data_IF_261696975964
#
_entry.id   IF_261696975964
#
_cell.length_a   1.000
_cell.length_b   1.000
_cell.length_c   1.000
_cell.angle_alpha   90.00
_cell.angle_beta   90.00
_cell.angle_gamma   90.00
#
_symmetry.space_group_name_H-M   'P 1'
#
loop_
_entity.id
_entity.type
_entity.pdbx_description
1 polymer ?
#
# COMPACT_ATOMS: atom_id res chain seq x y z
N UNK A 1 5.37 30.35 -32.89
CA UNK A 1 6.69 29.54 -33.71
C UNK A 1 7.36 28.75 -32.95
N UNK A 2 7.89 28.75 -31.89
CA UNK A 2 9.51 28.46 -31.58
C UNK A 2 9.30 26.41 -31.60
N UNK A 3 8.10 25.97 -31.13
CA UNK A 3 7.74 24.44 -30.71
C UNK A 3 7.48 23.63 -31.89
N UNK A 4 6.41 24.18 -33.08
CA UNK A 4 6.63 23.51 -34.30
C UNK A 4 7.80 22.98 -34.85
N UNK A 5 8.62 24.09 -35.05
CA UNK A 5 10.26 24.56 -35.22
C UNK A 5 10.83 23.34 -34.21
N UNK A 6 10.76 23.44 -32.89
CA UNK A 6 11.93 22.37 -32.46
C UNK A 6 11.15 21.06 -32.35
N UNK A 7 9.91 20.82 -32.95
CA UNK A 7 9.51 19.29 -33.03
C UNK A 7 10.18 18.92 -34.09
N UNK A 8 9.97 19.24 -35.45
CA UNK A 8 10.31 19.40 -36.58
C UNK A 8 11.69 19.62 -36.98
N UNK A 9 12.48 19.49 -36.40
CA UNK A 9 14.44 19.91 -36.69
C UNK A 9 15.02 18.85 -35.53
N UNK A 10 13.98 18.39 -34.42
CA UNK A 10 14.88 17.32 -33.91
C UNK A 10 14.07 16.07 -33.76
N UNK A 11 14.83 15.01 -33.84
CA UNK A 11 14.65 14.15 -33.72
C UNK A 11 14.12 13.71 -32.88
N UNK A 12 12.97 14.22 -32.59
CA UNK A 12 11.74 13.59 -31.85
C UNK A 12 11.00 12.61 -32.50
N UNK A 13 10.85 11.50 -31.25
CA UNK A 13 9.98 10.15 -32.03
C UNK A 13 8.50 10.27 -31.28
N UNK A 14 8.40 11.10 -30.22
CA UNK A 14 7.07 11.10 -29.36
C UNK A 14 6.71 12.21 -28.56
N UNK A 15 5.90 12.82 -28.95
CA UNK A 15 5.17 13.71 -27.50
C UNK A 15 4.44 12.98 -26.24
N UNK A 16 5.20 13.00 -25.13
CA UNK A 16 4.42 12.14 -24.22
C UNK A 16 3.48 12.89 -23.41
N UNK A 17 3.57 14.30 -23.18
CA UNK A 17 2.44 15.41 -22.59
C UNK A 17 2.70 16.09 -23.07
N UNK A 18 1.57 17.35 -23.05
CA UNK A 18 1.36 18.35 -23.50
C UNK A 18 0.31 19.20 -22.82
N UNK A 19 0.74 20.51 -22.47
CA UNK A 19 -0.43 21.62 -21.50
C UNK A 19 -0.32 22.42 -22.06
N UNK A 20 -1.66 23.17 -22.27
CA UNK A 20 -1.77 24.65 -23.20
C UNK A 20 -2.47 25.80 -21.69
N UNK A 21 -1.85 26.57 -21.64
CA UNK A 21 -2.62 27.67 -20.69
C UNK A 21 -3.07 28.34 -21.41
N UNK A 22 -4.25 29.42 -20.57
CA UNK A 22 -4.49 30.53 -21.10
C UNK A 22 -4.59 31.67 -22.45
N UNK A 23 -3.19 32.09 -22.68
CA UNK A 23 -1.55 33.20 -23.30
C UNK A 23 -1.41 32.15 -24.67
N UNK A 24 -1.32 31.84 -25.54
CA UNK A 24 -0.89 31.92 -26.48
C UNK A 24 0.81 31.29 -26.56
N UNK A 25 1.67 32.15 -26.00
CA UNK A 25 3.12 31.53 -25.63
C UNK A 25 2.77 30.85 -24.08
N UNK A 26 1.80 30.47 -23.26
CA UNK A 26 1.75 29.91 -21.92
C UNK A 26 1.76 28.05 -22.36
N UNK A 27 2.82 27.31 -22.58
CA UNK A 27 2.33 25.90 -23.20
C UNK A 27 3.93 24.91 -22.36
N UNK A 28 3.05 23.67 -22.40
CA UNK A 28 4.38 23.28 -21.71
C UNK A 28 4.41 21.41 -22.64
N UNK A 29 5.45 21.24 -22.92
CA UNK A 29 5.73 19.87 -23.72
C UNK A 29 6.47 18.91 -22.85
N UNK A 30 6.57 17.68 -23.02
CA UNK A 30 7.50 16.56 -22.78
C UNK A 30 6.94 15.82 -23.84
N UNK A 31 8.73 15.34 -24.57
CA UNK A 31 8.67 14.30 -25.25
C UNK A 31 9.83 13.42 -25.26
N UNK A 32 9.74 12.48 -25.87
CA UNK A 32 11.06 11.57 -25.86
C UNK A 32 11.67 11.31 -27.58
N UNK A 33 12.87 11.56 -27.43
CA UNK A 33 13.82 11.80 -28.50
C UNK A 33 14.10 10.40 -29.35
N UNK A 34 14.48 10.12 -30.37
CA UNK A 34 14.75 8.95 -31.47
C UNK A 34 16.00 7.90 -30.72
N UNK A 35 17.12 8.48 -29.77
CA UNK A 35 18.10 7.71 -28.80
C UNK A 35 17.31 6.78 -27.56
N UNK A 36 16.13 7.57 -27.15
CA UNK A 36 15.48 7.02 -25.88
C UNK A 36 14.91 8.52 -24.77
N UNK A 37 16.16 9.54 -25.01
CA UNK A 37 15.92 10.49 -23.88
C UNK A 37 14.93 10.95 -23.81
N UNK A 38 14.78 11.35 -22.56
CA UNK A 38 13.55 12.30 -22.54
C UNK A 38 13.84 13.81 -22.40
N UNK A 39 13.04 14.84 -23.08
CA UNK A 39 13.05 15.90 -22.67
C UNK A 39 11.81 16.73 -22.68
N UNK A 40 11.95 17.79 -21.40
CA UNK A 40 10.61 18.59 -22.01
C UNK A 40 10.68 20.67 -22.48
N UNK A 41 9.82 21.42 -22.94
CA UNK A 41 9.81 22.65 -23.85
C UNK A 41 9.00 23.14 -22.87
N UNK A 42 9.25 24.90 -22.35
CA UNK A 42 8.51 25.48 -22.04
C UNK A 42 8.37 26.91 -23.07
N UNK A 43 6.79 27.64 -22.71
CA UNK A 43 6.07 28.33 -23.45
C UNK A 43 6.62 30.03 -22.91
N UNK A 44 7.20 30.88 -23.24
CA UNK A 44 7.56 32.57 -23.10
C UNK A 44 6.50 32.72 -21.93
N UNK A 45 5.59 32.63 -21.92
CA UNK A 45 4.57 33.28 -20.94
C UNK A 45 3.79 32.21 -20.19
N UNK A 46 4.91 31.20 -19.50
CA UNK A 46 4.33 30.24 -18.86
C UNK A 46 4.45 31.29 -17.18
N UNK A 47 3.46 30.79 -16.73
CA UNK A 47 3.49 31.39 -15.01
C UNK A 47 4.76 30.99 -14.31
N UNK A 48 5.39 32.56 -13.47
CA UNK A 48 6.57 32.75 -13.33
C UNK A 48 6.68 31.79 -12.28
N UNK A 49 5.98 31.74 -11.30
CA UNK A 49 6.53 30.56 -10.27
C UNK A 49 6.40 29.36 -11.15
N UNK A 50 5.79 28.61 -11.56
CA UNK A 50 6.49 27.33 -12.67
C UNK A 50 7.42 27.44 -13.29
N UNK A 51 7.90 28.94 -14.04
CA UNK A 51 9.88 29.01 -14.69
C UNK A 51 10.49 28.61 -13.47
N UNK A 52 10.34 29.51 -11.99
CA UNK A 52 11.30 29.18 -10.71
C UNK A 52 11.45 27.73 -10.44
N UNK A 53 10.28 27.05 -10.42
CA UNK A 53 9.97 25.54 -9.81
C UNK A 53 10.65 24.60 -10.71
N UNK A 54 10.73 24.79 -12.20
CA UNK A 54 11.41 24.29 -13.21
C UNK A 54 12.99 24.04 -13.22
N UNK A 55 13.22 25.73 -12.80
CA UNK A 55 14.68 26.18 -12.67
C UNK A 55 15.35 25.09 -11.29
N UNK A 56 14.56 25.19 -10.55
CA UNK A 56 14.96 24.51 -9.35
C UNK A 56 15.29 23.13 -9.60
N UNK A 57 14.53 22.62 -10.39
CA UNK A 57 14.29 21.22 -10.26
C UNK A 57 15.11 20.23 -11.64
N UNK A 58 15.55 21.54 -12.55
CA UNK A 58 16.96 21.47 -13.35
C UNK A 58 17.88 20.72 -13.34
N UNK A 59 18.72 20.44 -11.85
CA UNK A 59 19.67 19.61 -11.58
C UNK A 59 19.69 18.47 -11.81
N UNK A 60 18.47 17.84 -11.48
CA UNK A 60 18.25 16.86 -11.04
C UNK A 60 17.24 15.92 -12.26
N UNK A 61 17.95 15.26 -12.94
CA UNK A 61 17.80 14.36 -14.58
C UNK A 61 16.36 13.68 -14.09
N UNK A 62 16.39 12.85 -12.95
CA UNK A 62 14.87 11.69 -12.85
C UNK A 62 13.71 13.09 -12.85
N UNK A 63 13.85 13.79 -12.19
CA UNK A 63 12.50 14.87 -11.95
C UNK A 63 12.22 15.18 -12.98
N UNK A 64 12.99 15.86 -13.89
CA UNK A 64 12.89 16.14 -15.37
C UNK A 64 12.19 15.42 -16.28
N UNK A 65 12.57 14.36 -16.31
CA UNK A 65 11.76 13.15 -16.88
C UNK A 65 10.37 13.08 -16.28
N UNK A 66 10.39 12.84 -14.99
CA UNK A 66 9.01 12.83 -14.07
C UNK A 66 8.34 14.18 -13.98
N UNK A 67 8.21 15.16 -14.48
CA UNK A 67 7.43 15.98 -14.31
C UNK A 67 6.72 16.27 -15.57
N UNK A 68 5.41 16.68 -14.97
CA UNK A 68 4.30 17.30 -15.79
C UNK A 68 3.40 18.07 -15.10
N UNK A 69 2.83 19.13 -16.31
CA UNK A 69 2.01 20.66 -15.98
C UNK A 69 0.81 20.41 -16.63
N UNK A 70 -0.03 20.66 -15.68
CA UNK A 70 -1.56 21.12 -16.36
C UNK A 70 -1.66 22.68 -16.05
N UNK A 71 -1.27 23.26 -16.98
CA UNK A 71 -1.53 25.05 -17.32
C UNK A 71 -2.98 25.23 -17.18
N UNK A 72 -4.01 25.73 -16.14
CA UNK A 72 -5.00 26.61 -16.07
C UNK A 72 -5.01 28.41 -16.51
N UNK A 73 -6.19 28.53 -16.00
CA UNK A 73 -6.22 30.38 -16.24
C UNK A 73 -5.77 31.08 -15.37
N UNK A 74 -5.60 31.88 -15.96
CA UNK A 74 -4.72 33.38 -14.92
C UNK A 74 -3.86 33.08 -13.98
N UNK A 75 -2.94 32.62 -14.58
CA UNK A 75 -1.10 31.97 -14.49
C UNK A 75 -1.37 31.11 -13.01
N UNK A 76 -2.42 30.25 -13.12
CA UNK A 76 -2.28 29.28 -12.22
C UNK A 76 -1.79 27.89 -12.97
N UNK A 77 -1.24 26.76 -12.02
CA UNK A 77 -0.98 25.68 -12.85
C UNK A 77 -1.07 25.00 -12.01
N UNK A 78 -1.08 23.08 -12.11
CA UNK A 78 -0.36 22.11 -11.72
C UNK A 78 0.61 21.74 -12.04
N UNK A 79 1.27 21.37 -10.66
CA UNK A 79 2.53 19.79 -11.48
C UNK A 79 2.29 18.67 -10.48
N UNK A 80 3.01 17.40 -11.16
CA UNK A 80 2.91 16.75 -11.10
C UNK A 80 4.26 15.74 -11.03
N UNK A 81 4.41 14.89 -9.96
CA UNK A 81 5.92 14.09 -10.24
C UNK A 81 5.60 13.13 -10.14
N UNK A 82 5.62 12.22 -11.15
CA UNK A 82 5.29 10.65 -11.69
C UNK A 82 3.63 10.61 -11.77
N UNK A 83 3.41 10.72 -13.24
CA UNK A 83 2.03 10.00 -13.72
C UNK A 83 2.17 9.09 -14.27
N UNK A 84 2.53 7.63 -13.44
CA UNK A 84 2.09 6.36 -13.58
C UNK A 84 2.22 5.58 -12.11
N UNK A 85 2.24 6.64 -11.35
CA UNK A 85 1.56 5.84 -9.78
C UNK A 85 0.29 6.47 -9.78
N UNK A 86 -0.35 5.32 -9.60
CA UNK A 86 -2.28 5.15 -9.47
C UNK A 86 -2.78 6.09 -8.46
N UNK A 87 -2.50 6.76 -7.93
CA UNK A 87 -2.12 8.09 -7.17
C UNK A 87 -1.41 9.02 -7.39
N UNK A 88 -1.51 10.00 -8.28
CA UNK A 88 -0.64 11.40 -8.59
C UNK A 88 -0.18 11.89 -7.13
N UNK A 89 0.43 11.51 -5.82
CA UNK A 89 0.28 11.48 -4.41
C UNK A 89 1.10 13.20 -4.04
N UNK A 90 1.49 14.00 -5.18
CA UNK A 90 2.27 15.45 -5.16
C UNK A 90 1.54 16.27 -6.40
N UNK A 91 0.67 17.31 -5.51
CA UNK A 91 0.26 18.35 -6.34
C UNK A 91 0.99 19.60 -5.70
N UNK A 92 1.24 20.27 -6.26
CA UNK A 92 1.57 22.25 -5.94
C UNK A 92 0.49 22.41 -6.77
N UNK A 93 -0.43 23.56 -5.88
CA UNK A 93 -1.17 24.23 -6.21
C UNK A 93 -0.66 25.90 -5.79
N UNK A 94 -0.55 26.59 -7.04
CA UNK A 94 -0.09 27.74 -7.20
C UNK A 94 -0.72 28.52 -7.41
N UNK A 95 -1.60 29.13 -7.11
CA UNK A 95 -2.95 30.40 -7.27
C UNK A 95 -2.59 31.85 -6.91
N UNK A 96 -2.28 32.67 -8.36
CA UNK A 96 -1.91 33.69 -8.19
C UNK A 96 -3.08 34.41 -7.73
N UNK A 97 -3.06 35.72 -6.46
CA UNK A 97 -4.06 36.38 -6.19
C UNK A 97 -4.15 37.58 -6.94
N UNK A 98 -5.46 37.95 -7.35
CA UNK A 98 -6.13 38.98 -8.43
C UNK A 98 -5.07 40.33 -8.25
N UNK A 99 -4.49 40.73 -7.63
CA UNK A 99 -3.30 41.81 -7.03
C UNK A 99 -2.00 42.10 -7.23
N UNK A 100 -0.99 41.04 -7.90
CA UNK A 100 0.30 40.73 -8.43
C UNK A 100 0.64 40.56 -7.05
N UNK A 101 0.46 40.42 -6.19
CA UNK A 101 1.18 39.36 -4.63
C UNK A 101 1.65 38.04 -4.74
N UNK A 102 2.58 37.89 -4.12
CA UNK A 102 3.58 36.40 -4.41
C UNK A 102 2.60 35.17 -3.88
N UNK A 103 2.05 34.01 -4.65
CA UNK A 103 1.43 33.38 -4.02
C UNK A 103 1.74 32.97 -2.32
N UNK A 104 0.72 33.17 -1.51
CA UNK A 104 1.53 33.12 0.22
C UNK A 104 1.57 32.22 0.55
N UNK A 105 1.02 30.77 -0.35
CA UNK A 105 2.06 29.31 0.59
C UNK A 105 2.38 28.70 -0.90
N UNK A 106 3.37 27.61 -0.68
CA UNK A 106 3.62 26.61 -1.19
C UNK A 106 2.69 25.20 -0.53
N UNK A 107 2.06 24.88 -1.31
CA UNK A 107 1.50 22.95 -0.19
C UNK A 107 2.76 22.51 -0.84
N UNK A 108 3.45 21.74 0.08
CA UNK A 108 4.18 20.38 0.03
C UNK A 108 3.52 19.18 0.33
N UNK A 109 3.20 18.21 0.21
CA UNK A 109 2.46 16.78 0.33
C UNK A 109 3.11 15.90 1.29
N UNK A 110 4.71 16.15 1.45
CA UNK A 110 5.54 14.92 2.13
C UNK A 110 6.18 15.63 3.43
N UNK A 111 6.61 15.03 4.07
CA UNK A 111 6.42 15.59 5.61
C UNK A 111 7.94 16.30 6.33
N UNK A 112 8.16 17.36 5.57
CA UNK A 112 9.24 18.48 5.88
C UNK A 112 8.28 19.83 6.58
N UNK A 113 8.79 20.14 7.84
CA UNK A 113 8.25 21.43 8.52
C UNK A 113 7.98 22.33 7.65
N UNK A 114 6.62 22.97 7.64
CA UNK A 114 6.45 24.23 7.17
C UNK A 114 7.56 25.18 7.59
N UNK A 115 8.07 26.10 6.21
CA UNK A 115 8.35 27.07 6.45
C UNK A 115 7.44 28.23 5.71
N UNK A 116 6.68 28.73 6.42
CA UNK A 116 5.66 29.96 5.97
C UNK A 116 6.60 31.08 6.29
N UNK A 117 6.81 31.68 4.98
CA UNK A 117 7.82 33.34 5.04
C UNK A 117 7.07 34.16 5.66
N UNK A 118 7.27 33.88 7.14
CA UNK A 118 6.93 35.18 7.77
C UNK A 118 7.57 35.70 9.25
N UNK A 119 8.22 36.57 8.73
CA UNK A 119 8.76 37.56 10.46
C UNK A 119 8.78 39.11 9.14
N UNK A 120 7.60 39.55 9.35
CA UNK A 120 7.79 41.06 9.01
C UNK A 120 6.29 41.68 9.77
N UNK A 121 6.34 42.06 11.23
CA UNK A 121 5.83 42.82 11.44
C UNK A 121 4.79 42.92 12.60
N UNK A 122 3.63 42.89 13.64
CA UNK A 122 2.84 42.51 13.84
C UNK A 122 1.79 43.84 13.60
N UNK A 123 0.84 43.70 12.83
CA UNK A 123 -0.02 44.97 12.69
C UNK A 123 -1.86 44.43 12.57
N UNK A 124 -2.08 44.81 13.78
CA UNK A 124 -4.33 45.02 14.55
C UNK A 124 -4.62 43.79 14.17
N UNK A 125 -5.84 43.54 15.11
CA UNK A 125 -6.69 41.98 15.31
C UNK A 125 -7.87 42.41 14.10
N UNK A 126 -7.92 42.26 13.16
CA UNK A 126 -9.02 42.03 12.01
C UNK A 126 -9.25 40.56 12.32
N UNK A 127 -10.37 40.28 12.50
CA UNK A 127 -10.81 39.09 12.30
C UNK A 127 -10.48 37.89 11.23
N UNK A 128 -9.39 37.03 11.16
CA UNK A 128 -9.35 36.19 10.37
C UNK A 128 -10.44 34.96 10.16
N UNK A 129 -11.54 35.50 8.59
CA UNK A 129 -12.25 34.30 8.55
C UNK A 129 -11.05 33.35 8.14
N UNK A 130 -11.33 32.28 8.82
CA UNK A 130 -10.30 30.90 8.84
C UNK A 130 -11.57 30.07 7.67
N UNK A 131 -10.74 30.23 6.34
CA UNK A 131 -11.60 29.54 5.28
C UNK A 131 -11.03 27.52 5.33
N UNK A 132 -11.98 27.63 5.87
CA UNK A 132 -12.54 25.87 6.33
C UNK A 132 -12.85 24.91 5.10
N UNK A 133 -12.76 25.41 4.13
CA UNK A 133 -12.89 24.81 2.74
C UNK A 133 -12.12 23.64 2.51
N UNK A 134 -10.90 23.30 2.44
CA UNK A 134 -10.04 22.19 2.49
C UNK A 134 -8.87 21.79 3.72
N UNK A 135 -10.26 20.77 4.30
CA UNK A 135 -9.44 20.11 5.18
C UNK A 135 -8.94 18.80 4.52
N UNK A 136 -7.61 18.62 4.85
CA UNK A 136 -6.86 17.35 4.45
C UNK A 136 -7.88 16.11 4.86
N UNK A 137 -8.60 15.19 4.33
CA UNK A 137 -8.81 14.19 4.57
C UNK A 137 -7.54 13.16 4.22
N UNK A 138 -7.13 12.85 4.98
CA UNK A 138 -6.37 11.95 5.28
C UNK A 138 -6.48 10.55 4.65
N UNK A 139 -6.55 9.98 3.65
CA UNK A 139 -7.12 8.90 3.03
C UNK A 139 -5.87 7.75 3.52
N UNK A 140 -5.95 6.90 4.17
CA UNK A 140 -5.32 6.30 4.12
C UNK A 140 -5.27 5.49 3.03
N UNK A 141 -4.53 5.21 2.11
CA UNK A 141 -3.92 4.27 1.00
C UNK A 141 -4.80 3.08 1.34
N UNK A 142 -6.33 3.04 0.97
CA UNK A 142 -6.63 1.80 0.89
C UNK A 142 -5.75 0.68 0.46
N UNK A 143 -5.09 -0.14 1.83
CA UNK A 143 -4.75 -1.43 2.07
C UNK A 143 -5.23 -2.47 0.97
N UNK A 144 -4.54 -3.31 -0.03
CA UNK A 144 -5.08 -3.82 -0.94
C UNK A 144 -5.73 -5.32 -0.02
N UNK A 145 -6.66 -5.06 0.36
CA UNK A 145 -7.57 -6.73 1.16
C UNK A 145 -7.06 -7.78 0.71
N UNK A 146 -6.37 -8.19 -0.45
CA UNK A 146 -5.64 -9.40 -0.46
C UNK A 146 -4.49 -9.52 -1.20
N UNK A 147 -3.71 -10.50 -0.63
CA UNK A 147 -2.30 -10.50 -1.53
C UNK A 147 -2.65 -11.91 -2.21
N UNK A 148 -1.15 -12.16 -2.35
CA UNK A 148 -0.79 -13.63 -3.16
C UNK A 148 1.05 -14.14 -2.39
N UNK A 149 1.25 -14.94 -2.07
CA UNK A 149 2.54 -15.69 -1.95
C UNK A 149 2.82 -16.07 -2.88
N UNK A 150 4.39 -15.42 -3.30
CA UNK A 150 5.39 -15.96 -4.27
C UNK A 150 6.40 -16.53 -3.36
N UNK A 151 7.16 -16.79 -4.41
CA UNK A 151 8.71 -17.67 -3.98
C UNK A 151 9.58 -16.51 -5.20
N UNK A 152 10.14 -15.98 -4.70
CA UNK A 152 11.16 -15.42 -6.06
C UNK A 152 12.63 -16.62 -6.29
N UNK A 153 12.17 -16.89 -7.85
CA UNK A 153 12.86 -17.77 -8.33
C UNK A 153 14.21 -16.92 -8.65
N UNK A 154 14.49 -15.23 -8.73
CA UNK A 154 16.17 -15.59 -8.60
C UNK A 154 16.46 -14.01 -7.20
N UNK A 155 17.71 -13.81 -7.38
CA UNK A 155 18.59 -13.25 -6.52
C UNK A 155 18.98 -11.92 -7.43
N UNK A 156 18.41 -10.62 -6.19
CA UNK A 156 18.61 -9.04 -7.14
C UNK A 156 17.68 -8.54 -7.44
N UNK A 157 18.01 -7.87 -8.34
CA UNK A 157 16.61 -6.75 -9.05
C UNK A 157 16.20 -7.34 -10.18
N UNK A 158 14.99 -7.23 -11.37
CA UNK A 158 14.83 -7.41 -12.49
C UNK A 158 15.90 -6.78 -13.25
N UNK A 159 15.63 -5.15 -12.84
CA UNK A 159 16.41 -4.10 -13.58
C UNK A 159 17.68 -3.52 -12.21
N UNK A 160 19.17 -4.08 -12.71
CA UNK A 160 19.73 -3.23 -11.58
C UNK A 160 19.68 -2.27 -11.21
N UNK A 161 19.75 -1.26 -11.90
CA UNK A 161 19.92 -0.04 -11.75
C UNK A 161 18.83 0.78 -11.34
N UNK A 162 17.60 0.82 -11.34
CA UNK A 162 16.19 0.70 -10.78
C UNK A 162 15.93 0.70 -9.33
N UNK A 163 16.41 1.98 -8.49
CA UNK A 163 16.24 1.93 -7.21
C UNK A 163 14.77 1.45 -6.94
N UNK A 164 13.48 1.08 -7.64
CA UNK A 164 11.93 1.38 -7.40
C UNK A 164 11.42 -0.01 -7.37
N UNK A 165 12.64 -1.00 -7.95
CA UNK A 165 12.55 -2.44 -7.80
C UNK A 165 12.48 -3.01 -6.53
N UNK A 166 11.93 -4.13 -6.34
CA UNK A 166 12.31 -4.92 -5.09
C UNK A 166 13.51 -5.92 -5.15
N UNK A 167 14.51 -5.58 -4.20
CA UNK A 167 15.68 -6.31 -4.10
C UNK A 167 15.17 -7.95 -3.39
N UNK A 168 15.34 -9.01 -4.17
CA UNK A 168 15.01 -10.20 -3.41
C UNK A 168 16.14 -11.05 -3.50
N UNK A 169 15.93 -12.24 -2.50
CA UNK A 169 16.88 -13.42 -2.75
C UNK A 169 15.94 -14.63 -3.55
N UNK A 170 17.03 -15.19 -4.50
CA UNK A 170 16.20 -16.45 -4.80
C UNK A 170 15.81 -17.44 -3.66
N UNK A 171 14.41 -18.15 -3.61
CA UNK A 171 14.00 -19.35 -2.30
C UNK A 171 13.17 -18.36 -1.27
N UNK A 172 13.25 -16.56 -1.47
CA UNK A 172 12.81 -15.89 -0.22
C UNK A 172 11.46 -15.52 -0.30
N UNK A 173 10.45 -16.03 0.45
CA UNK A 173 8.93 -15.88 0.48
C UNK A 173 8.16 -14.26 0.30
N UNK A 174 7.47 -14.20 -0.34
CA UNK A 174 7.03 -12.95 -0.44
C UNK A 174 5.88 -11.94 -0.64
N UNK A 175 5.41 -11.36 -0.08
CA UNK A 175 3.55 -10.92 0.12
C UNK A 175 3.66 -10.15 -1.42
N UNK A 176 2.75 -10.57 -2.35
CA UNK A 176 2.40 -10.15 -3.61
C UNK A 176 0.88 -9.05 -3.34
N UNK A 177 0.82 -7.96 -3.78
CA UNK A 177 -0.16 -7.26 -3.46
C UNK A 177 -1.63 -7.23 -4.72
N UNK A 178 -0.48 -6.11 -5.80
CA UNK A 178 -1.67 -6.08 -7.03
C UNK A 178 -0.77 -6.62 -8.28
N UNK A 179 -1.89 -6.59 -9.00
CA UNK A 179 -1.55 -6.47 -10.54
C UNK A 179 -1.33 -5.42 -11.53
N UNK A 180 -0.11 -5.18 -11.56
CA UNK A 180 -0.19 -3.39 -11.81
C UNK A 180 -0.08 -3.35 -13.46
N UNK A 181 -0.82 -4.85 -14.14
CA UNK A 181 -0.67 -4.86 -15.23
C UNK A 181 0.67 -5.06 -16.24
N UNK A 182 0.86 -5.72 -17.16
CA UNK A 182 2.31 -6.04 -17.99
C UNK A 182 2.51 -6.51 -16.92
N UNK A 183 2.13 -8.00 -15.92
CA UNK A 183 3.15 -8.62 -15.48
C UNK A 183 3.86 -7.93 -14.26
N UNK A 184 3.39 -6.93 -13.86
CA UNK A 184 4.16 -6.14 -12.70
C UNK A 184 3.43 -6.13 -11.48
N UNK A 185 4.58 -6.23 -10.67
CA UNK A 185 3.19 -6.53 -9.34
C UNK A 185 3.82 -5.56 -8.22
N UNK A 186 3.19 -5.12 -6.99
CA UNK A 186 3.56 -4.60 -5.67
C UNK A 186 3.75 -5.42 -5.01
N UNK A 187 4.88 -5.79 -4.30
CA UNK A 187 5.35 -6.76 -3.74
C UNK A 187 5.98 -6.64 -2.09
N UNK A 188 6.12 -7.36 -1.22
CA UNK A 188 6.44 -6.64 -0.34
C UNK A 188 7.38 -7.99 0.59
N UNK A 189 8.86 -7.60 0.65
CA UNK A 189 9.62 -8.71 1.49
C UNK A 189 9.51 -9.12 2.57
N UNK A 190 10.29 -10.00 3.51
CA UNK A 190 10.30 -10.44 4.63
C UNK A 190 10.47 -9.68 6.07
N UNK A 191 11.58 -7.90 5.37
CA UNK A 191 12.05 -6.90 5.72
C UNK A 191 10.20 -6.19 6.11
N UNK A 192 9.22 -6.00 5.17
CA UNK A 192 8.59 -5.15 4.89
C UNK A 192 9.19 -4.50 3.89
N UNK A 193 9.77 -4.25 3.31
CA UNK A 193 10.16 -3.31 2.27
C UNK A 193 9.05 -3.60 1.10
N UNK A 194 8.57 -2.31 0.40
CA UNK A 194 7.78 -2.51 -0.64
C UNK A 194 8.41 -2.39 -1.69
N UNK A 195 8.09 -2.87 -3.27
CA UNK A 195 8.92 -2.50 -4.49
C UNK A 195 8.23 -3.05 -5.63
N UNK A 196 8.57 -2.98 -6.40
CA UNK A 196 7.87 -3.27 -7.54
C UNK A 196 9.22 -4.93 -8.05
N UNK A 197 7.92 -6.02 -8.47
CA UNK A 197 8.79 -7.43 -8.89
C UNK A 197 7.73 -7.61 -10.55
N UNK A 198 8.76 -8.34 -11.38
CA UNK A 198 8.28 -8.28 -12.65
C UNK A 198 7.73 -10.25 -12.14
N UNK A 199 6.50 -10.69 -12.68
CA UNK A 199 6.11 -12.20 -12.75
C UNK A 199 6.83 -12.89 -13.00
N UNK A 200 7.91 -12.74 -13.71
CA UNK A 200 8.83 -13.49 -14.24
C UNK A 200 9.64 -13.94 -13.64
N UNK A 201 10.00 -13.35 -12.28
CA UNK A 201 10.66 -13.87 -10.81
C UNK A 201 9.82 -14.33 -10.06
N UNK A 202 8.63 -14.45 -10.36
CA UNK A 202 7.81 -14.81 -9.10
C UNK A 202 7.23 -16.26 -9.21
N UNK A 203 7.23 -17.49 -8.36
CA UNK A 203 6.64 -18.61 -8.39
C UNK A 203 5.63 -18.44 -7.48
N UNK A 204 4.30 -18.12 -7.72
CA UNK A 204 2.91 -17.98 -7.25
C UNK A 204 2.88 -19.54 -6.08
N UNK A 205 2.79 -19.34 -4.74
CA UNK A 205 2.28 -20.60 -4.30
C UNK A 205 0.94 -20.75 -4.38
N UNK A 206 -0.17 -21.30 -5.04
CA UNK A 206 -0.98 -21.75 -5.65
C UNK A 206 -2.07 -20.67 -6.31
N UNK A 207 -2.91 -20.78 -6.82
CA UNK A 207 -4.30 -20.16 -7.78
C UNK A 207 -5.08 -19.38 -6.65
N UNK A 208 -4.82 -19.91 -5.20
CA UNK A 208 -5.82 -19.31 -4.52
C UNK A 208 -5.21 -17.20 -3.78
N UNK A 209 -6.16 -16.62 -4.21
CA UNK A 209 -6.48 -15.16 -3.24
C UNK A 209 -6.09 -15.27 -1.82
N UNK A 210 -4.93 -14.69 -1.36
CA UNK A 210 -4.84 -15.43 0.53
C UNK A 210 -5.33 -13.73 1.06
N UNK A 211 -6.65 -13.61 1.86
CA UNK A 211 -6.42 -12.73 2.75
C UNK A 211 -5.30 -12.81 4.06
N UNK A 212 -4.96 -11.60 3.77
CA UNK A 212 -4.19 -10.73 4.80
C UNK A 212 -4.23 -11.35 6.35
N UNK A 213 -3.38 -12.26 7.10
CA UNK A 213 -3.37 -12.96 7.95
C UNK A 213 -3.98 -11.93 9.41
N UNK A 214 -3.05 -10.95 9.36
CA UNK A 214 -3.37 -10.18 10.18
C UNK A 214 -4.98 -9.67 10.46
N UNK A 215 -5.95 -9.21 8.77
CA UNK A 215 -7.03 -8.73 8.37
C UNK A 215 -7.75 -10.52 9.25
N UNK A 216 -7.42 -11.39 8.72
CA UNK A 216 -8.34 -12.28 9.08
C UNK A 216 -8.15 -12.58 10.81
N UNK A 217 -7.37 -12.51 11.54
CA UNK A 217 -6.93 -13.17 13.00
C UNK A 217 -7.71 -12.09 13.21
N UNK A 218 -7.72 -10.59 13.06
CA UNK A 218 -8.58 -9.29 13.63
C UNK A 218 -10.58 -9.62 13.73
N UNK A 219 -10.85 -10.28 12.37
CA UNK A 219 -12.21 -10.58 12.34
C UNK A 219 -12.25 -11.98 12.71
N UNK A 220 -11.58 -13.10 13.18
CA UNK A 220 -11.45 -13.93 13.96
C UNK A 220 -11.65 -13.95 15.59
N UNK A 221 -10.66 -12.96 16.07
CA UNK A 221 -10.97 -12.21 17.48
C UNK A 221 -11.90 -11.44 17.50
N UNK A 222 -12.87 -10.43 16.40
CA UNK A 222 -14.27 -9.92 16.62
C UNK A 222 -15.10 -11.02 16.49
N UNK A 223 -15.21 -12.00 16.24
CA UNK A 223 -16.07 -13.23 15.97
C UNK A 223 -15.55 -14.35 17.00
N UNK A 224 -14.69 -14.43 17.81
CA UNK A 224 -14.68 -14.77 18.85
C UNK A 224 -15.33 -14.10 20.47
N UNK A 225 -14.97 -12.85 20.49
CA UNK A 225 -15.05 -12.54 21.35
C UNK A 225 -17.05 -12.41 21.46
N UNK A 226 -17.58 -12.39 20.12
CA UNK A 226 -19.29 -12.29 19.87
C UNK A 226 -19.85 -13.61 20.27
N UNK A 227 -19.31 -14.73 19.95
CA UNK A 227 -19.68 -15.60 20.04
C UNK A 227 -19.33 -16.55 21.54
N UNK A 228 -18.10 -16.18 22.14
CA UNK A 228 -17.82 -16.78 23.62
C UNK A 228 -18.85 -15.67 24.50
N UNK A 229 -19.93 -16.16 24.43
CA UNK A 229 -20.99 -15.69 25.99
C UNK A 229 -21.30 -16.88 26.47
N UNK A 230 -21.28 -16.48 27.70
CA UNK A 230 -21.40 -17.76 28.49
C UNK A 230 -22.50 -18.63 28.22
N UNK A 231 -22.91 -19.50 28.21
CA UNK A 231 -24.05 -20.67 27.88
C UNK A 231 -24.93 -20.34 26.63
N UNK A 232 -23.98 -19.61 25.51
CA UNK A 232 -24.85 -19.01 24.25
C UNK A 232 -24.79 -19.79 23.09
N UNK A 233 -22.98 -20.54 23.22
CA UNK A 233 -22.69 -21.25 22.35
C UNK A 233 -23.48 -22.28 21.81
N UNK A 234 -23.72 -22.36 20.90
CA UNK A 234 -24.61 -23.10 20.02
C UNK A 234 -23.84 -24.50 18.66
N UNK A 235 -23.00 -23.38 18.42
CA UNK A 235 -22.07 -24.06 16.54
C UNK A 235 -20.70 -23.41 17.51
N UNK A 236 -19.61 -24.41 16.92
CA UNK A 236 -18.64 -24.19 17.03
C UNK A 236 -18.68 -23.50 15.77
N UNK A 237 -17.46 -22.44 15.83
CA UNK A 237 -17.07 -21.24 14.56
C UNK A 237 -16.34 -22.06 14.04
N UNK A 238 -16.70 -22.74 12.55
CA UNK A 238 -15.94 -23.47 11.44
C UNK A 238 -14.27 -22.50 11.66
N UNK A 239 -13.55 -23.14 11.36
CA UNK A 239 -12.10 -22.38 11.67
C UNK A 239 -11.59 -22.25 10.27
N UNK A 240 -12.15 -23.37 9.41
CA UNK A 240 -11.13 -23.26 8.10
C UNK A 240 -12.01 -21.78 7.42
N UNK A 241 -12.93 -21.41 8.18
CA UNK A 241 -13.56 -20.23 7.19
C UNK A 241 -12.99 -19.04 7.42
N UNK A 242 -11.55 -19.01 8.32
CA UNK A 242 -10.43 -18.23 8.71
C UNK A 242 -9.06 -18.76 8.17
N UNK A 243 -8.90 -20.02 7.85
CA UNK A 243 -7.71 -20.27 7.40
C UNK A 243 -7.68 -21.24 7.28
N UNK A 244 -7.26 -21.80 5.63
CA UNK A 244 -7.27 -23.01 5.76
C UNK A 244 -6.90 -23.62 4.20
N UNK A 245 -5.00 -22.66 4.51
CA UNK A 245 -4.19 -22.91 3.33
C UNK A 245 -3.22 -23.48 3.30
N UNK A 246 -2.67 -24.21 4.50
CA UNK A 246 -1.85 -25.64 4.42
C UNK A 246 -2.44 -26.77 2.93
N UNK A 247 -1.17 -27.04 2.63
CA UNK A 247 -1.22 -27.83 1.45
C UNK A 247 -0.79 -29.07 1.49
N UNK A 248 -0.17 -29.13 2.21
CA UNK A 248 0.71 -30.17 3.15
C UNK A 248 -0.73 -31.45 2.72
N UNK A 249 0.15 -32.64 2.18
CA UNK A 249 -0.72 -33.81 1.83
C UNK A 249 -1.09 -34.60 3.37
N UNK A 250 -0.07 -34.42 4.11
CA UNK A 250 -0.68 -35.28 5.36
C UNK A 250 -1.48 -34.37 6.46
N UNK A 251 -1.67 -33.64 6.29
CA UNK A 251 -2.88 -32.26 6.83
C UNK A 251 -4.40 -32.70 6.19
N UNK A 252 -3.94 -33.29 5.06
CA UNK A 252 -5.83 -33.12 4.49
C UNK A 252 -6.53 -34.33 5.33
N UNK A 253 -6.03 -35.18 5.61
CA UNK A 253 -6.95 -36.31 5.92
C UNK A 253 -7.31 -35.42 7.51
N UNK A 254 -6.86 -34.88 8.49
CA UNK A 254 -7.28 -34.11 9.66
C UNK A 254 -8.43 -32.96 9.43
N UNK A 255 -7.84 -32.23 8.17
CA UNK A 255 -8.52 -31.45 7.95
C UNK A 255 -10.27 -31.80 7.60
N UNK A 256 -10.22 -32.94 6.89
CA UNK A 256 -11.63 -33.36 6.34
C UNK A 256 -12.38 -34.22 7.94
N UNK A 257 -11.39 -34.73 8.83
CA UNK A 257 -11.80 -35.40 9.74
C UNK A 257 -12.52 -34.65 10.94
N UNK A 258 -12.17 -33.93 11.58
CA UNK A 258 -12.02 -32.79 12.36
C UNK A 258 -12.91 -32.06 12.36
N UNK A 259 -14.08 -31.65 13.33
CA UNK A 259 -14.46 -30.34 13.29
C UNK A 259 -13.99 -29.30 12.56
N UNK A 260 -13.30 -29.35 13.24
CA UNK A 260 -12.65 -27.34 13.14
C UNK A 260 -11.96 -27.33 12.13
N UNK A 261 -12.09 -28.03 11.06
CA UNK A 261 -11.48 -28.05 9.60
C UNK A 261 -10.07 -27.47 9.25
N UNK A 262 -9.42 -27.35 10.21
CA UNK A 262 -7.82 -26.61 10.24
C UNK A 262 -6.96 -27.82 10.80
N UNK A 263 -5.75 -27.56 10.25
CA UNK A 263 -4.24 -28.53 10.68
C UNK A 263 -3.48 -27.41 11.61
N UNK A 264 -2.53 -27.47 12.09
CA UNK A 264 -1.46 -27.18 12.91
C UNK A 264 -0.90 -26.10 12.01
N UNK A 265 -0.76 -26.20 10.94
CA UNK A 265 0.00 -25.01 10.04
C UNK A 265 -0.99 -24.09 9.67
N UNK A 266 -2.00 -24.17 9.74
CA UNK A 266 -3.06 -23.50 9.44
C UNK A 266 -3.22 -22.17 10.65
N UNK A 267 -3.60 -22.75 11.82
CA UNK A 267 -3.75 -22.35 12.94
C UNK A 267 -2.61 -21.36 12.95
N UNK A 268 -1.07 -22.11 13.44
CA UNK A 268 0.23 -21.28 12.81
C UNK A 268 0.10 -19.76 12.08
N UNK A 269 -0.56 -20.05 10.86
CA UNK A 269 -1.12 -18.69 9.69
C UNK A 269 -1.77 -17.78 10.49
N UNK A 270 -2.72 -18.17 10.90
CA UNK A 270 -3.65 -17.24 11.22
C UNK A 270 -3.71 -17.05 12.63
N UNK A 271 -2.41 -17.27 13.49
CA UNK A 271 -2.19 -16.89 14.79
C UNK A 271 -0.75 -15.76 15.10
N UNK A 272 -0.03 -15.73 13.61
CA UNK A 272 0.99 -14.95 13.30
C UNK A 272 0.08 -13.99 13.02
N UNK A 273 -1.23 -13.76 11.91
CA UNK A 273 -1.88 -12.26 11.91
C UNK A 273 -1.67 -11.59 13.43
N UNK A 274 -2.14 -12.20 14.32
CA UNK A 274 -1.74 -11.40 15.31
C UNK A 274 -0.34 -10.43 15.96
N UNK A 275 0.53 -10.83 15.22
CA UNK A 275 1.66 -10.01 15.57
C UNK A 275 2.59 -10.03 17.04
N UNK A 276 1.71 -10.97 17.66
CA UNK A 276 2.30 -10.88 19.19
C UNK A 276 2.60 -12.78 19.24
N UNK A 277 2.48 -13.66 17.95
CA UNK A 277 3.01 -14.88 18.12
C UNK A 277 4.38 -15.20 18.82
N UNK A 278 4.38 -15.31 20.33
CA UNK A 278 5.40 -16.08 20.41
C UNK A 278 4.80 -17.24 21.78
N UNK A 279 5.72 -17.63 22.58
CA UNK A 279 5.16 -19.19 23.06
C UNK A 279 4.33 -18.77 24.74
N UNK A 280 4.84 -17.67 25.45
CA UNK A 280 4.04 -17.00 26.18
C UNK A 280 2.37 -16.66 26.21
N UNK A 281 2.50 -16.33 25.13
CA UNK A 281 1.20 -16.08 24.60
C UNK A 281 0.57 -16.88 23.93
N UNK A 282 1.01 -18.05 23.02
CA UNK A 282 0.31 -19.11 22.91
C UNK A 282 -0.38 -19.90 24.29
N UNK A 283 0.60 -19.94 25.03
CA UNK A 283 -0.05 -20.45 26.45
C UNK A 283 -1.42 -19.39 27.08
N UNK A 284 -1.03 -18.25 27.09
CA UNK A 284 -2.62 -17.82 27.73
C UNK A 284 -3.69 -17.77 26.68
N UNK A 285 -3.35 -17.91 25.28
CA UNK A 285 -4.44 -17.93 24.52
C UNK A 285 -4.78 -19.75 24.39
N UNK A 286 -4.36 -20.06 24.57
CA UNK A 286 -4.59 -22.71 24.91
C UNK A 286 -5.25 -22.04 26.10
N UNK A 287 -5.45 -20.99 27.06
CA UNK A 287 -6.17 -21.49 28.21
C UNK A 287 -7.22 -21.22 27.97
N UNK A 288 -7.40 -20.39 26.83
CA UNK A 288 -9.32 -19.95 26.75
C UNK A 288 -10.18 -21.45 25.55
N UNK A 289 -9.09 -21.74 25.13
CA UNK A 289 -9.52 -23.52 24.80
C UNK A 289 -9.55 -24.48 25.44
N UNK A 290 -9.58 -24.18 26.87
CA UNK A 290 -9.16 -25.17 27.98
C UNK A 290 -10.45 -26.18 28.21
N UNK A 291 -10.55 -27.39 27.80
CA UNK A 291 -12.24 -27.81 27.51
C UNK A 291 -13.43 -27.69 28.50
N UNK A 292 -13.05 -27.66 29.99
CA UNK A 292 -13.56 -27.17 31.15
C UNK A 292 -13.80 -25.70 31.70
N UNK A 293 -12.88 -24.96 30.84
CA UNK A 293 -13.35 -23.74 30.64
C UNK A 293 -14.25 -23.27 29.67
N UNK A 294 -13.53 -23.32 28.09
CA UNK A 294 -14.22 -23.75 27.27
C UNK A 294 -15.88 -24.06 27.19
N UNK A 295 -16.65 -24.87 28.14
CA UNK A 295 -17.55 -25.31 28.06
C UNK A 295 -18.69 -25.12 29.40
N UNK A 296 -18.05 -23.47 30.14
CA UNK A 296 -18.53 -22.48 30.35
C UNK A 296 -19.60 -21.43 29.06
N UNK A 297 -18.57 -21.65 27.68
CA UNK A 297 -19.56 -20.85 26.65
C UNK A 297 -20.38 -21.42 26.12
N UNK A 298 -20.74 -22.99 26.05
CA UNK A 298 -21.45 -23.85 25.81
C UNK A 298 -23.08 -23.75 26.27
N UNK A 299 -23.78 -24.14 25.15
CA UNK A 299 -25.41 -24.19 25.43
C UNK A 299 -25.31 -25.80 26.07
N UNK A 300 -25.91 -26.03 27.28
CA UNK A 300 -26.26 -26.98 27.91
C UNK A 300 -26.00 -28.85 26.86
N UNK A 301 -27.63 -28.28 26.09
CA UNK A 301 -27.63 -29.13 24.80
C UNK A 301 -26.60 -29.85 24.26
N UNK A 302 -25.34 -29.11 23.98
CA UNK A 302 -24.45 -29.27 22.99
C UNK A 302 -23.08 -29.24 23.64
N UNK A 303 -23.26 -29.19 24.83
CA UNK A 303 -21.85 -29.12 25.78
C UNK A 303 -20.74 -30.28 25.44
N UNK A 304 -21.15 -30.87 25.25
CA UNK A 304 -20.58 -32.71 24.95
C UNK A 304 -19.87 -32.46 23.60
N UNK A 305 -20.30 -32.07 22.50
CA UNK A 305 -19.97 -31.90 21.08
C UNK A 305 -18.96 -30.72 21.16
N UNK A 306 -19.28 -29.70 21.84
CA UNK A 306 -18.97 -28.54 21.44
C UNK A 306 -17.08 -28.81 22.49
N UNK A 307 -17.31 -28.76 23.52
CA UNK A 307 -15.68 -29.83 24.56
C UNK A 307 -15.09 -30.48 23.19
N UNK A 308 -15.49 -31.58 22.70
CA UNK A 308 -14.54 -32.26 21.31
C UNK A 308 -14.10 -31.37 20.77
N UNK A 309 -14.87 -30.19 19.80
CA UNK A 309 -13.82 -29.39 19.29
C UNK A 309 -13.03 -28.43 19.90
N UNK A 310 -13.25 -27.79 21.13
CA UNK A 310 -12.40 -27.14 21.80
C UNK A 310 -11.03 -27.65 22.46
N UNK A 311 -11.41 -29.15 22.42
CA UNK A 311 -10.04 -30.35 23.22
C UNK A 311 -9.29 -29.96 21.68
N UNK A 312 -9.77 -30.40 20.09
CA UNK A 312 -8.81 -30.52 19.12
C UNK A 312 -8.49 -28.94 19.09
N UNK A 313 -8.56 -27.84 19.30
CA UNK A 313 -8.03 -26.51 19.01
C UNK A 313 -7.02 -26.43 20.47
N UNK A 314 -7.09 -26.69 21.29
CA UNK A 314 -6.33 -26.65 22.73
C UNK A 314 -4.62 -27.59 22.35
N UNK A 315 -5.42 -28.96 21.69
CA UNK A 315 -3.88 -29.91 21.37
C UNK A 315 -3.46 -29.14 20.30
N UNK A 316 -3.84 -28.48 19.03
CA UNK A 316 -3.06 -27.73 18.11
C UNK A 316 -2.39 -26.78 18.90
N UNK A 317 -2.85 -25.63 19.79
CA UNK A 317 -2.28 -24.60 20.86
C UNK A 317 -0.87 -25.74 21.14
N UNK A 318 -0.87 -26.94 22.33
CA UNK A 318 0.21 -27.34 22.52
C UNK A 318 1.24 -27.86 21.53
N UNK A 319 1.11 -28.62 20.15
CA UNK A 319 1.85 -28.83 19.22
C UNK A 319 2.52 -27.08 18.98
N UNK A 320 2.03 -26.20 19.02
CA UNK A 320 2.24 -25.01 18.26
C UNK A 320 3.34 -24.42 19.42
N UNK A 321 3.19 -24.85 20.74
CA UNK A 321 4.05 -24.31 21.97
C UNK A 321 5.15 -24.83 21.43
N UNK A 322 5.28 -26.66 21.36
CA UNK A 322 6.12 -27.60 21.27
C UNK A 322 7.59 -26.85 20.22
N UNK A 323 6.86 -26.47 18.95
CA UNK A 323 7.51 -26.06 17.91
C UNK A 323 8.08 -24.40 18.08
N UNK A 324 7.52 -23.89 19.43
CA UNK A 324 8.31 -22.57 19.68
C UNK A 324 9.51 -22.80 20.44
N UNK A 325 9.90 -23.88 21.30
CA UNK A 325 10.73 -24.71 22.22
C UNK A 325 12.24 -25.09 21.27
N UNK A 326 12.32 -25.44 19.95
CA UNK A 326 13.03 -25.57 19.25
C UNK A 326 13.82 -24.57 18.51
#
# INVERSE_FOLDING_TARGET
MAVLECILTKPVKKVTWASYGSRPDSWFFVFENKDGSAAFRIGADIPLALKQFIERIAPVDDLRTALRVQLGANDSFLVALDPHAPVAETFAFIKKHHNAHEAPFVIHFYQDTMHTAEALEPASPVQLIRDTRLQHIEREPEKPKFFRWAISKNTGRPHPKDSWELELKKGQKIKVWEDLGNNWYMAENGLGIKGWVHGTWLAFCGSRVHKDPRSTYIQFQEDMRRLLVPGQLHDFPPLRDYMSECVNAACQPLKITTQIGICVHDLHTLLEGSGQYCYDWLKEERNVWHPDKFARYCHPARKGQLKGSAQEVFVLYGVLMDMCEE
#
